data_IF_240660991423
#
_entry.id   IF_240660991423
#
_cell.length_a   1.000
_cell.length_b   1.000
_cell.length_c   1.000
_cell.angle_alpha   90.00
_cell.angle_beta   90.00
_cell.angle_gamma   90.00
#
_symmetry.space_group_name_H-M   'P 1'
#
loop_
_entity.id
_entity.type
_entity.pdbx_description
1 polymer ?
#
# COMPACT_ATOMS: atom_id res chain seq x y z
N UNK A 1 -5.17 -5.67 28.88
CA UNK A 1 -5.45 -6.30 27.94
C UNK A 1 -6.50 -5.39 26.63
N UNK A 2 -5.76 -5.28 25.66
CA UNK A 2 -6.21 -4.30 24.33
C UNK A 2 -7.34 -4.68 24.01
N UNK A 3 -8.40 -3.88 23.88
CA UNK A 3 -9.63 -4.41 23.08
C UNK A 3 -9.34 -4.87 21.50
N UNK A 4 -11.05 -5.77 21.22
CA UNK A 4 -10.95 -6.04 19.92
C UNK A 4 -11.23 -5.13 19.01
N UNK A 5 -11.28 -3.94 19.24
CA UNK A 5 -11.54 -2.72 18.33
C UNK A 5 -10.20 -1.87 18.12
N UNK A 6 -9.70 -1.92 19.10
CA UNK A 6 -8.29 -1.42 19.26
C UNK A 6 -7.04 -2.10 18.92
N UNK A 7 -7.14 -3.31 18.57
CA UNK A 7 -6.34 -4.42 17.71
C UNK A 7 -6.79 -4.55 15.98
N UNK A 8 -8.20 -4.64 16.08
CA UNK A 8 -8.63 -4.01 14.44
C UNK A 8 -7.51 -2.77 13.85
N UNK A 9 -7.88 -1.78 15.07
CA UNK A 9 -7.02 -0.86 14.14
C UNK A 9 -5.75 -0.70 13.73
N UNK A 10 -5.27 -1.62 14.93
CA UNK A 10 -3.61 -1.57 14.73
C UNK A 10 -3.20 -2.88 13.97
N UNK A 11 -4.43 -3.50 13.50
CA UNK A 11 -3.61 -4.59 12.15
C UNK A 11 -2.44 -4.39 10.96
N UNK A 12 -3.26 -3.24 10.52
CA UNK A 12 -2.45 -2.59 9.63
C UNK A 12 -1.06 -2.43 9.68
N UNK A 13 -0.96 -1.38 10.63
CA UNK A 13 0.27 -0.81 10.84
C UNK A 13 1.18 -2.01 11.35
N UNK A 14 0.92 -3.08 12.06
CA UNK A 14 1.89 -4.15 12.75
C UNK A 14 1.75 -4.78 11.44
N UNK A 15 1.00 -5.36 10.47
CA UNK A 15 1.42 -6.08 9.38
C UNK A 15 2.82 -5.09 8.62
N UNK A 16 2.43 -3.97 8.37
CA UNK A 16 3.38 -3.16 7.87
C UNK A 16 4.73 -3.35 8.18
N UNK A 17 4.84 -3.08 9.42
CA UNK A 17 6.00 -3.16 10.16
C UNK A 17 6.93 -4.60 10.08
N UNK A 18 6.18 -5.83 10.30
CA UNK A 18 6.55 -7.29 10.25
C UNK A 18 6.53 -7.51 9.39
N UNK A 19 6.12 -7.12 7.99
CA UNK A 19 5.59 -7.92 6.58
C UNK A 19 6.19 -6.82 5.20
N UNK A 20 5.90 -5.70 5.30
CA UNK A 20 6.15 -4.88 4.19
C UNK A 20 7.50 -4.21 4.45
N UNK A 21 7.56 -3.60 5.53
CA UNK A 21 9.40 -2.89 5.33
C UNK A 21 10.38 -4.41 5.69
N UNK A 22 10.31 -5.42 6.36
CA UNK A 22 11.37 -6.25 5.92
C UNK A 22 11.51 -6.66 4.26
N UNK A 23 10.12 -6.57 3.93
CA UNK A 23 10.46 -7.36 2.35
C UNK A 23 11.10 -5.93 1.50
N UNK A 24 10.67 -4.85 1.62
CA UNK A 24 11.09 -3.85 1.36
C UNK A 24 12.82 -3.59 1.06
N UNK A 25 13.08 -4.15 2.24
CA UNK A 25 14.61 -3.97 2.56
C UNK A 25 15.23 -4.78 1.77
N UNK A 26 14.54 -6.10 1.76
CA UNK A 26 15.32 -7.34 0.92
C UNK A 26 15.43 -6.99 -0.69
N UNK A 27 14.16 -6.60 -1.05
CA UNK A 27 13.83 -6.07 -2.49
C UNK A 27 14.75 -5.04 -3.41
N UNK A 28 15.09 -4.00 -2.50
CA UNK A 28 15.98 -2.59 -2.72
C UNK A 28 17.61 -3.89 -2.64
N UNK A 29 17.59 -4.33 -1.63
CA UNK A 29 18.88 -5.02 -1.65
C UNK A 29 19.67 -5.72 -2.72
N UNK A 30 18.06 -6.52 -3.18
CA UNK A 30 18.42 -7.41 -4.41
C UNK A 30 18.18 -6.71 -6.38
N UNK A 31 17.73 -5.34 -5.52
CA UNK A 31 17.90 -4.68 -6.55
C UNK A 31 19.19 -3.78 -6.81
N UNK A 32 20.21 -3.69 -6.00
CA UNK A 32 21.61 -2.87 -5.86
C UNK A 32 22.25 -3.73 -6.58
N UNK A 33 22.13 -5.07 -6.12
CA UNK A 33 22.90 -6.09 -6.46
C UNK A 33 22.79 -6.89 -7.62
N UNK A 34 21.50 -6.51 -8.68
CA UNK A 34 21.37 -7.14 -9.84
C UNK A 34 21.72 -5.60 -10.75
N UNK A 35 22.06 -4.43 -9.98
CA UNK A 35 22.59 -3.09 -10.92
C UNK A 35 23.77 -3.49 -10.93
N UNK A 36 24.55 -4.03 -9.72
CA UNK A 36 26.08 -4.06 -9.29
C UNK A 36 26.58 -5.05 -10.56
N UNK A 37 25.83 -5.98 -10.03
CA UNK A 37 26.24 -7.02 -10.95
C UNK A 37 26.27 -6.90 -13.24
N UNK A 38 25.13 -6.02 -13.25
CA UNK A 38 25.01 -5.58 -14.72
C UNK A 38 26.41 -4.76 -14.89
N UNK A 39 26.45 -3.86 -13.98
CA UNK A 39 27.67 -2.60 -14.39
C UNK A 39 29.36 -3.88 -14.10
N UNK A 40 29.45 -4.78 -13.24
CA UNK A 40 30.70 -5.44 -13.77
C UNK A 40 30.59 -6.04 -14.94
N UNK A 41 29.48 -6.78 -15.05
CA UNK A 41 30.08 -7.40 -16.49
C UNK A 41 30.01 -6.38 -18.17
N UNK A 42 29.64 -5.04 -17.57
CA UNK A 42 29.52 -4.61 -18.60
C UNK A 42 31.10 -4.06 -19.35
N UNK A 43 32.21 -3.74 -17.81
CA UNK A 43 33.29 -3.49 -18.32
C UNK A 43 34.35 -4.97 -18.17
N UNK A 44 33.48 -6.38 -18.61
CA UNK A 44 34.20 -7.07 -19.08
C UNK A 44 34.97 -7.83 -17.53
N UNK A 45 34.06 -7.42 -16.48
CA UNK A 45 34.53 -8.29 -14.72
C UNK A 45 33.79 -9.50 -14.89
N UNK A 46 34.63 -10.08 -13.99
CA UNK A 46 33.65 -11.28 -13.45
C UNK A 46 33.07 -11.23 -11.87
N UNK A 47 31.71 -10.91 -12.25
CA UNK A 47 31.55 -10.59 -11.05
C UNK A 47 31.02 -11.71 -10.02
N UNK A 48 31.56 -11.49 -8.41
CA UNK A 48 31.38 -12.19 -7.65
C UNK A 48 29.52 -12.35 -7.06
N UNK A 49 29.30 -11.60 -7.45
CA UNK A 49 27.71 -11.47 -7.27
C UNK A 49 26.91 -12.87 -8.57
N UNK A 50 26.20 -13.35 -7.24
CA UNK A 50 25.56 -14.67 -8.32
C UNK A 50 24.58 -13.98 -9.56
N UNK A 51 24.44 -14.85 -10.77
CA UNK A 51 23.25 -14.89 -11.52
C UNK A 51 22.02 -14.38 -11.03
N UNK A 52 21.84 -15.00 -10.24
CA UNK A 52 19.98 -15.76 -9.61
C UNK A 52 19.50 -14.26 -8.69
N UNK A 53 20.44 -13.40 -8.54
CA UNK A 53 20.17 -12.50 -7.79
C UNK A 53 19.26 -11.73 -8.53
N UNK A 54 18.86 -11.06 -9.90
CA UNK A 54 17.87 -10.69 -10.46
C UNK A 54 16.68 -11.56 -10.58
N UNK A 55 16.30 -12.71 -10.49
CA UNK A 55 15.16 -13.97 -10.30
C UNK A 55 14.79 -13.63 -9.03
N UNK A 56 15.64 -14.02 -8.34
CA UNK A 56 14.60 -13.07 -6.34
C UNK A 56 14.71 -12.17 -6.63
N UNK A 57 14.85 -10.94 -6.84
CA UNK A 57 14.61 -9.87 -6.98
C UNK A 57 13.01 -9.57 -7.40
N UNK A 58 12.51 -10.59 -8.66
CA UNK A 58 11.56 -10.15 -8.81
C UNK A 58 10.21 -11.05 -8.28
N UNK A 59 11.24 -12.38 -7.63
CA UNK A 59 9.90 -13.23 -6.64
C UNK A 59 9.80 -12.45 -5.62
N UNK A 60 11.17 -11.73 -4.61
CA UNK A 60 10.64 -11.24 -3.82
C UNK A 60 9.62 -9.15 -4.04
N UNK A 61 10.02 -9.02 -5.15
CA UNK A 61 9.05 -7.79 -5.36
C UNK A 61 7.66 -8.23 -5.51
N UNK A 62 6.90 -9.59 -6.24
CA UNK A 62 5.76 -10.33 -6.33
C UNK A 62 5.08 -10.02 -4.74
N UNK A 63 6.00 -10.92 -3.85
CA UNK A 63 5.86 -10.81 -2.59
C UNK A 63 5.22 -9.41 -2.04
N UNK A 64 6.06 -8.26 -2.11
CA UNK A 64 6.39 -7.09 -1.35
C UNK A 64 4.77 -6.30 -2.20
N UNK A 65 4.76 -6.81 -3.77
CA UNK A 65 3.82 -5.86 -3.58
C UNK A 65 2.11 -6.47 -3.77
N UNK A 66 2.14 -7.79 -3.09
CA UNK A 66 0.90 -8.34 -2.88
C UNK A 66 0.60 -7.71 -1.15
N UNK A 67 2.30 -7.46 -0.75
CA UNK A 67 1.78 -7.45 0.91
C UNK A 67 1.61 -5.86 1.05
N UNK A 68 1.95 -4.86 0.22
CA UNK A 68 1.45 -2.98 0.20
C UNK A 68 0.40 -3.32 -0.35
N UNK A 69 -0.10 -3.95 -1.38
CA UNK A 69 -1.63 -3.86 -1.79
C UNK A 69 -2.79 -4.48 -1.11
N UNK A 70 -2.23 -5.58 -0.35
CA UNK A 70 -2.93 -6.44 0.70
C UNK A 70 -3.32 -5.32 1.95
N UNK A 71 -2.06 -4.95 2.23
CA UNK A 71 -2.15 -3.97 3.84
C UNK A 71 -2.80 -2.59 3.80
N UNK A 72 -2.55 -2.03 2.15
CA UNK A 72 -3.79 -1.07 1.86
C UNK A 72 -5.07 -1.60 2.16
N UNK A 73 -5.58 -2.73 1.39
CA UNK A 73 -7.27 -3.21 1.95
C UNK A 73 -7.47 -2.92 3.01
N UNK A 74 -6.52 -3.73 4.00
CA UNK A 74 -6.81 -3.77 4.90
C UNK A 74 -6.76 -2.23 5.83
N UNK A 75 -5.58 -1.14 5.70
CA UNK A 75 -6.08 -0.23 6.13
C UNK A 75 -7.78 0.96 5.81
N UNK A 76 -7.96 0.06 4.38
CA UNK A 76 -9.01 0.83 4.27
C UNK A 76 -10.20 -0.03 4.59
N UNK A 77 -10.42 -1.10 5.19
CA UNK A 77 -11.21 -1.77 5.64
C UNK A 77 -11.98 -1.81 6.97
N UNK A 78 -10.85 -1.44 8.01
CA UNK A 78 -11.49 -0.61 9.18
C UNK A 78 -11.58 0.58 9.29
N UNK A 79 -11.79 1.96 8.87
CA UNK A 79 -12.02 2.95 8.84
C UNK A 79 -13.43 2.93 8.09
N UNK A 80 -13.59 2.24 6.86
CA UNK A 80 -15.49 2.28 6.38
C UNK A 80 -15.98 1.11 6.99
N UNK A 81 -15.70 0.01 7.76
CA UNK A 81 -16.78 -1.09 8.36
C UNK A 81 -16.71 -0.66 9.64
N UNK A 82 -15.83 0.28 10.44
CA UNK A 82 -15.92 0.56 11.28
C UNK A 82 -16.92 1.40 11.50
N UNK A 83 -17.17 2.82 10.52
CA UNK A 83 -17.72 3.67 10.40
C UNK A 83 -19.47 3.23 10.23
N UNK A 84 -19.63 2.08 9.70
CA UNK A 84 -21.00 1.75 8.66
C UNK A 84 -21.56 0.78 10.06
N UNK A 85 -20.87 0.47 11.13
CA UNK A 85 -21.54 -0.29 12.62
C UNK A 85 -22.07 0.80 13.17
N UNK A 86 -21.00 1.36 13.45
CA UNK A 86 -21.42 2.81 14.31
C UNK A 86 -22.00 3.88 14.04
N UNK A 87 -22.45 4.06 12.50
CA UNK A 87 -23.38 4.73 12.26
C UNK A 87 -24.98 3.86 11.65
N UNK A 88 -25.26 2.69 12.02
CA UNK A 88 -25.76 1.82 11.59
C UNK A 88 -26.14 2.16 10.09
N UNK A 89 -25.35 2.19 9.02
CA UNK A 89 -25.46 2.50 7.38
C UNK A 89 -25.79 0.64 7.12
N UNK A 90 -25.76 -0.23 7.73
CA UNK A 90 -25.95 -1.05 7.01
C UNK A 90 -27.37 -1.32 7.24
N UNK A 91 -28.70 -0.48 7.80
CA UNK A 91 -29.97 -0.57 7.90
C UNK A 91 -30.27 0.40 7.24
N UNK A 92 -29.42 1.66 7.18
CA UNK A 92 -30.05 2.87 6.36
C UNK A 92 -29.73 2.87 4.78
N UNK A 93 -28.31 2.26 4.42
CA UNK A 93 -28.06 2.32 3.02
C UNK A 93 -27.46 0.80 2.61
N UNK A 94 -28.12 0.41 2.76
CA UNK A 94 -28.26 -1.80 2.83
C UNK A 94 -26.98 -1.61 0.91
N UNK A 95 -27.93 -1.24 0.14
CA UNK A 95 -27.12 -1.28 -1.35
C UNK A 95 -26.19 -0.56 -1.40
N UNK A 96 -25.50 0.73 -0.69
CA UNK A 96 -24.59 1.23 -0.82
C UNK A 96 -23.40 0.21 0.37
N UNK A 97 -23.43 -0.59 0.92
CA UNK A 97 -22.94 -1.57 1.92
C UNK A 97 -22.64 -2.29 1.06
N UNK A 98 -23.57 -2.87 0.17
CA UNK A 98 -23.56 -3.98 -0.71
C UNK A 98 -22.08 -4.15 -1.85
N UNK A 99 -22.83 -2.56 -2.22
CA UNK A 99 -21.93 -2.32 -3.49
C UNK A 99 -20.09 -1.90 -3.18
N UNK A 100 -20.44 -1.21 -1.88
CA UNK A 100 -18.60 -1.54 -1.60
C UNK A 100 -18.00 -2.80 -0.86
N UNK A 101 -19.20 -3.70 -0.13
CA UNK A 101 -18.39 -5.32 -0.05
C UNK A 101 -18.05 -5.69 -1.41
N UNK A 102 -19.34 -5.36 -2.77
CA UNK A 102 -18.76 -6.39 -3.70
C UNK A 102 -17.63 -5.46 -4.60
N UNK A 103 -16.91 -3.93 -4.52
CA UNK A 103 -16.37 -3.75 -5.00
C UNK A 103 -15.25 -4.09 -4.61
N UNK A 104 -14.80 -4.36 -3.11
CA UNK A 104 -13.24 -4.86 -1.95
C UNK A 104 -13.67 -6.37 -2.72
N UNK A 105 -14.29 -7.23 -2.57
CA UNK A 105 -14.50 -8.61 -3.39
C UNK A 105 -13.50 -8.32 -4.95
N UNK A 106 -14.18 -7.84 -6.10
CA UNK A 106 -13.93 -7.39 -7.03
C UNK A 106 -12.49 -6.98 -7.32
N UNK A 107 -11.95 -6.14 -6.79
CA UNK A 107 -10.71 -5.30 -6.75
C UNK A 107 -9.97 -6.52 -6.21
N UNK A 108 -10.04 -7.47 -4.64
CA UNK A 108 -8.92 -8.20 -4.61
C UNK A 108 -9.33 -9.57 -5.77
N UNK A 109 -10.24 -9.90 -5.91
CA UNK A 109 -9.99 -11.10 -7.42
C UNK A 109 -9.67 -10.66 -8.70
N UNK A 110 -9.82 -9.39 -8.85
CA UNK A 110 -8.95 -8.45 -10.07
C UNK A 110 -7.56 -8.69 -9.78
N UNK A 111 -6.84 -8.04 -8.58
CA UNK A 111 -5.14 -8.41 -8.01
C UNK A 111 -4.84 -10.09 -8.31
N UNK A 112 -5.72 -10.60 -7.92
CA UNK A 112 -5.19 -12.31 -7.52
C UNK A 112 -5.09 -12.86 -9.16
N UNK A 113 -6.03 -12.49 -10.37
CA UNK A 113 -6.05 -12.38 -11.86
C UNK A 113 -4.92 -12.09 -12.54
N UNK A 114 -4.34 -10.78 -12.10
CA UNK A 114 -2.97 -10.13 -12.52
C UNK A 114 -1.73 -10.75 -11.99
N UNK A 115 -1.78 -11.55 -10.83
CA UNK A 115 -0.70 -12.70 -10.98
C UNK A 115 -0.81 -13.79 -11.87
N UNK A 116 -1.94 -14.03 -11.97
CA UNK A 116 -2.25 -15.22 -13.47
C UNK A 116 -2.12 -14.87 -14.59
N UNK A 117 -2.54 -13.33 -15.30
CA UNK A 117 -2.24 -13.15 -16.84
C UNK A 117 -1.46 -12.90 -17.13
N UNK A 118 -1.48 -13.85 -18.63
CA UNK A 118 0.00 -14.04 -19.67
C UNK A 118 0.05 -13.14 -20.97
N UNK A 119 -1.39 -12.83 -20.95
CA UNK A 119 -1.69 -11.35 -21.75
C UNK A 119 -1.26 -10.09 -21.38
N UNK A 120 -0.72 -9.23 -22.46
CA UNK A 120 -0.76 -7.70 -21.90
C UNK A 120 -1.91 -7.18 -21.83
N UNK A 121 -2.74 -7.25 -22.56
CA UNK A 121 -4.07 -7.15 -22.12
C UNK A 121 -4.97 -7.40 -21.18
N UNK A 122 -5.11 -8.63 -20.96
CA UNK A 122 -5.27 -8.68 -19.44
C UNK A 122 -4.75 -8.56 -18.14
N UNK A 123 -3.30 -8.70 -18.21
CA UNK A 123 -2.24 -7.30 -17.27
C UNK A 123 -2.99 -5.91 -17.07
N UNK A 124 -2.88 -5.05 -18.24
CA UNK A 124 -3.70 -4.02 -18.13
C UNK A 124 -4.98 -4.49 -17.49
N UNK A 125 -5.91 -5.01 -17.63
CA UNK A 125 -7.21 -4.95 -17.43
C UNK A 125 -7.44 -5.24 -16.05
N UNK A 126 -7.02 -6.03 -15.60
CA UNK A 126 -7.13 -6.80 -14.01
C UNK A 126 -6.32 -5.00 -13.35
N UNK A 127 -4.77 -5.09 -14.00
CA UNK A 127 -4.26 -3.77 -13.08
C UNK A 127 -5.29 -2.64 -13.16
N UNK A 128 -5.79 -2.12 -13.95
CA UNK A 128 -7.06 -1.37 -13.80
C UNK A 128 -8.04 -1.27 -13.11
N UNK A 129 -8.41 -2.68 -13.29
CA UNK A 129 -9.54 -3.01 -12.01
C UNK A 129 -8.93 -2.95 -11.28
N UNK A 130 -8.30 -3.58 -10.48
CA UNK A 130 -7.47 -3.32 -9.07
C UNK A 130 -6.87 -1.93 -8.73
N UNK A 131 -6.34 -1.13 -9.33
CA UNK A 131 -5.81 0.10 -9.10
C UNK A 131 -7.29 0.79 -8.77
N UNK A 132 -8.26 1.23 -10.10
CA UNK A 132 -9.61 1.81 -9.84
C UNK A 132 -10.46 1.58 -8.55
N UNK A 133 -10.43 0.11 -8.02
CA UNK A 133 -11.14 -0.27 -7.48
C UNK A 133 -10.21 0.70 -5.94
N UNK A 134 -9.47 0.29 -5.34
CA UNK A 134 -8.59 1.39 -4.74
C UNK A 134 -8.81 2.39 -4.33
N UNK A 135 -8.60 3.52 -5.46
CA UNK A 135 -8.91 4.98 -5.31
C UNK A 135 -10.58 4.93 -5.57
N UNK A 136 -11.12 3.87 -5.59
CA UNK A 136 -13.07 4.21 -5.63
C UNK A 136 -12.88 3.64 -3.83
N UNK A 137 -12.58 3.13 -3.07
CA UNK A 137 -12.59 2.66 -1.85
C UNK A 137 -12.00 4.01 -0.89
N UNK A 138 -10.99 4.19 -1.65
CA UNK A 138 -10.10 5.36 -0.81
C UNK A 138 -11.04 6.92 -0.79
N UNK A 139 -11.91 6.74 -2.16
CA UNK A 139 -12.68 7.84 -2.32
C UNK A 139 -13.92 8.26 -1.25
N UNK A 140 -14.30 6.99 -0.47
CA UNK A 140 -15.09 6.72 0.14
C UNK A 140 -15.02 7.87 1.95
N UNK A 141 -16.62 8.39 1.82
CA UNK A 141 -16.15 9.37 2.71
C UNK A 141 -16.16 9.11 4.20
N UNK A 142 -15.80 7.61 4.22
CA UNK A 142 -15.51 7.22 5.81
C UNK A 142 -14.04 7.34 5.84
N UNK A 143 -13.45 7.40 4.92
CA UNK A 143 -11.64 7.22 5.03
C UNK A 143 -11.40 8.74 5.38
N UNK A 144 -10.98 8.97 6.42
CA UNK A 144 -9.81 10.07 6.68
C UNK A 144 -8.92 10.42 5.91
N UNK A 145 -8.58 11.53 4.63
CA UNK A 145 -8.02 11.89 4.09
C UNK A 145 -7.00 13.95 4.32
N UNK A 146 -6.05 13.88 4.41
CA UNK A 146 -5.45 15.22 4.92
C UNK A 146 -5.25 15.76 3.78
N UNK A 147 -6.35 16.21 2.87
CA UNK A 147 -6.44 16.68 1.53
C UNK A 147 -5.56 18.35 1.75
N UNK A 148 -6.08 18.74 2.91
CA UNK A 148 -5.20 20.63 2.73
C UNK A 148 -3.66 20.38 2.96
N UNK A 149 -3.00 19.36 3.38
CA UNK A 149 -1.53 19.12 3.19
C UNK A 149 -1.34 17.73 3.08
N UNK A 150 -2.30 17.26 1.61
CA UNK A 150 -2.17 16.14 0.69
C UNK A 150 -0.44 15.72 0.75
N UNK A 151 0.30 16.46 0.33
CA UNK A 151 1.85 16.26 0.45
C UNK A 151 2.58 15.52 1.62
N UNK A 152 1.93 15.31 2.53
CA UNK A 152 2.43 14.88 3.98
C UNK A 152 1.37 13.74 4.74
N UNK A 153 0.25 13.46 3.38
CA UNK A 153 -0.96 12.49 3.78
C UNK A 153 -0.08 10.86 3.89
N UNK A 154 -0.48 10.40 4.25
CA UNK A 154 0.24 8.95 5.17
C UNK A 154 -1.47 8.22 3.88
N UNK A 155 -2.20 8.58 3.82
CA UNK A 155 -3.34 8.16 2.80
C UNK A 155 -2.87 8.03 1.19
N UNK A 156 -2.64 9.49 1.15
CA UNK A 156 -1.99 9.67 -0.27
C UNK A 156 -1.02 9.00 -1.05
N UNK A 157 0.00 8.95 0.00
CA UNK A 157 1.35 7.80 0.06
C UNK A 157 0.98 6.56 -0.03
N UNK A 158 -0.12 6.13 0.96
CA UNK A 158 -0.32 4.52 0.58
C UNK A 158 -0.90 4.12 -0.84
N UNK A 159 -1.71 4.94 -0.91
CA UNK A 159 -2.54 5.12 -2.63
C UNK A 159 -1.86 4.41 -3.59
N UNK A 160 -0.49 5.57 -3.34
CA UNK A 160 -0.16 5.87 -4.99
C UNK A 160 1.14 5.13 -5.01
N UNK A 161 1.56 4.04 -3.41
CA UNK A 161 2.35 2.88 -3.66
C UNK A 161 1.84 2.05 -3.85
N UNK A 162 0.88 1.34 -3.55
CA UNK A 162 0.09 0.24 -4.01
C UNK A 162 -0.69 0.69 -5.75
N UNK A 163 -0.83 1.50 -5.87
CA UNK A 163 -0.92 1.88 -7.28
C UNK A 163 0.76 1.92 -8.50
N UNK A 164 1.42 1.62 -7.47
CA UNK A 164 3.19 1.75 -8.34
C UNK A 164 3.31 0.26 -8.45
N UNK A 165 2.81 -0.63 -7.21
CA UNK A 165 3.27 -1.92 -6.93
C UNK A 165 2.63 -2.55 -7.87
N UNK A 166 1.17 -2.32 -8.09
CA UNK A 166 0.22 -2.93 -8.67
C UNK A 166 0.61 -3.07 -10.50
N UNK A 167 1.10 -1.67 -10.97
CA UNK A 167 2.22 -1.24 -12.06
C UNK A 167 3.41 -1.93 -12.46
N UNK A 168 4.03 -2.07 -11.20
CA UNK A 168 5.31 -3.03 -11.18
C UNK A 168 4.86 -4.13 -11.48
N UNK A 169 3.93 -5.39 -11.09
CA UNK A 169 3.62 -6.23 -11.13
C UNK A 169 2.70 -6.40 -13.09
N UNK A 170 2.36 -5.30 -13.40
CA UNK A 170 1.50 -5.46 -14.21
C UNK A 170 2.58 -5.61 -15.84
N UNK A 171 3.89 -4.89 -15.47
CA UNK A 171 4.90 -4.73 -16.43
C UNK A 171 6.11 -5.36 -16.27
N UNK A 172 6.26 -6.71 -15.76
CA UNK A 172 7.23 -7.34 -15.52
C UNK A 172 7.56 -8.56 -16.80
N UNK A 173 6.17 -8.52 -17.42
CA UNK A 173 6.72 -9.11 -18.52
C UNK A 173 7.54 -8.38 -19.72
N UNK A 174 7.05 -7.33 -19.78
CA UNK A 174 7.36 -6.07 -20.52
C UNK A 174 8.81 -5.60 -20.78
N UNK A 175 9.39 -5.91 -19.40
CA UNK A 175 11.13 -5.70 -18.91
C UNK A 175 11.88 -6.41 -19.71
N UNK A 176 11.17 -8.13 -19.69
CA UNK A 176 12.07 -8.74 -20.17
C UNK A 176 12.30 -8.72 -21.75
N UNK A 177 10.81 -8.71 -22.45
CA UNK A 177 10.48 -8.71 -23.60
C UNK A 177 11.34 -7.34 -24.25
N UNK A 178 11.52 -6.54 -23.51
CA UNK A 178 11.90 -5.44 -24.32
C UNK A 178 14.09 -5.36 -24.75
N UNK A 179 14.13 -5.21 -25.59
CA UNK A 179 15.38 -5.57 -26.06
C UNK A 179 15.83 -4.00 -25.51
N UNK A 180 14.92 -3.01 -26.07
CA UNK A 180 16.31 -1.62 -25.52
C UNK A 180 15.68 -1.08 -24.35
N UNK A 181 15.38 -2.29 -23.17
CA UNK A 181 15.62 -1.49 -22.13
C UNK A 181 14.87 -0.20 -21.25
N UNK A 182 14.02 0.39 -22.50
CA UNK A 182 13.01 1.55 -21.84
C UNK A 182 12.22 0.90 -21.07
N UNK A 183 11.66 -0.23 -20.63
CA UNK A 183 10.35 -0.92 -19.96
C UNK A 183 11.17 -0.60 -18.33
N UNK A 184 12.39 -1.18 -18.56
CA UNK A 184 13.51 -1.30 -17.65
C UNK A 184 14.15 0.36 -16.95
N UNK A 185 14.26 0.75 -17.57
CA UNK A 185 14.66 2.35 -17.22
C UNK A 185 13.11 2.78 -16.45
N UNK A 186 12.11 2.90 -17.40
CA UNK A 186 11.12 2.75 -16.58
C UNK A 186 10.61 2.67 -15.17
N UNK A 187 10.94 1.11 -14.90
CA UNK A 187 10.76 0.61 -14.21
C UNK A 187 11.33 0.96 -12.85
N UNK A 188 12.95 0.87 -13.12
CA UNK A 188 13.26 2.00 -12.40
C UNK A 188 13.55 3.16 -11.83
N UNK A 189 12.55 3.95 -12.61
CA UNK A 189 12.35 5.51 -12.34
C UNK A 189 11.41 5.48 -10.98
N UNK A 190 10.36 4.45 -11.25
CA UNK A 190 9.16 4.62 -11.20
C UNK A 190 9.37 4.06 -9.49
N UNK A 191 10.13 2.67 -9.39
CA UNK A 191 10.26 2.27 -8.34
C UNK A 191 10.93 3.01 -7.14
N UNK A 192 12.43 3.80 -8.12
CA UNK A 192 12.83 4.95 -7.06
C UNK A 192 11.93 5.93 -6.13
N UNK A 193 11.26 6.16 -7.09
CA UNK A 193 9.66 6.82 -6.66
C UNK A 193 8.92 6.68 -5.75
N UNK A 194 8.57 4.99 -5.63
CA UNK A 194 8.04 4.31 -5.02
C UNK A 194 8.82 3.92 -3.25
N UNK A 195 10.19 3.95 -3.64
CA UNK A 195 11.03 4.05 -2.30
C UNK A 195 10.87 5.26 -1.69
N UNK A 196 10.90 5.86 -2.13
CA UNK A 196 10.60 7.53 -1.35
C UNK A 196 9.19 7.68 -0.65
N UNK A 197 8.17 7.15 -1.22
CA UNK A 197 6.81 7.08 -0.85
C UNK A 197 7.01 6.13 0.64
N UNK A 198 7.80 4.75 0.18
CA UNK A 198 7.85 4.31 1.26
C UNK A 198 8.59 4.84 2.83
N UNK A 199 9.44 5.70 2.24
CA UNK A 199 10.21 6.32 3.61
C UNK A 199 9.42 7.32 3.94
N UNK A 200 8.29 8.10 3.39
CA UNK A 200 7.36 9.16 3.38
C UNK A 200 6.20 8.41 4.41
N UNK A 201 5.80 7.15 4.07
CA UNK A 201 5.12 6.08 4.74
C UNK A 201 5.41 5.88 6.17
N UNK A 202 7.05 5.75 6.12
CA UNK A 202 7.39 5.12 7.54
C UNK A 202 7.43 6.38 8.62
N UNK A 203 7.40 7.88 8.23
CA UNK A 203 7.36 8.92 8.76
C UNK A 203 5.71 9.52 9.34
N UNK A 204 5.42 9.31 7.88
CA UNK A 204 3.39 9.90 8.29
C UNK A 204 3.02 8.89 8.90
N UNK A 205 3.29 7.51 8.59
CA UNK A 205 2.34 6.51 9.60
C UNK A 205 2.77 6.26 11.24
N UNK A 206 4.19 6.80 11.15
CA UNK A 206 4.59 7.15 12.85
C UNK A 206 4.01 8.34 13.43
N UNK A 207 3.87 8.97 12.93
CA UNK A 207 2.94 10.34 12.98
C UNK A 207 1.47 10.17 13.43
N UNK A 208 1.04 9.26 12.61
CA UNK A 208 -0.51 9.18 12.21
C UNK A 208 -0.97 8.37 13.62
N UNK A 209 0.13 7.18 13.91
CA UNK A 209 -0.26 6.09 15.43
C UNK A 209 -0.24 7.00 16.40
N UNK A 210 0.35 8.40 16.52
CA UNK A 210 -0.13 9.15 18.14
C UNK A 210 -1.32 9.88 17.87
N UNK A 211 -1.85 9.89 16.44
CA UNK A 211 -3.34 10.28 16.30
C UNK A 211 -4.43 9.46 16.22
N UNK A 212 -4.29 8.31 16.50
CA UNK A 212 -5.17 7.19 17.40
C UNK A 212 -5.28 6.74 18.97
N UNK A 213 -6.37 7.42 19.55
CA UNK A 213 -6.64 6.60 20.53
C UNK A 213 -7.09 5.70 20.53
N UNK A 214 -7.01 4.78 21.97
CA UNK A 214 -7.16 3.59 22.51
C UNK A 214 -9.15 4.12 22.26
N UNK A 215 -9.76 3.31 22.26
CA UNK A 215 -11.33 3.55 22.32
C UNK A 215 -11.94 3.84 23.30
N UNK A 216 -11.60 3.78 24.77
CA UNK A 216 -11.71 4.17 25.74
C UNK A 216 -11.38 5.43 25.82
N UNK A 217 -10.27 5.88 25.15
CA UNK A 217 -9.83 7.31 25.34
C UNK A 217 -10.58 8.30 24.41
N UNK A 218 -11.05 7.75 23.54
CA UNK A 218 -11.77 8.89 22.38
C UNK A 218 -12.92 9.99 22.86
N UNK A 219 -13.62 9.39 23.88
CA UNK A 219 -14.29 10.38 24.23
C UNK A 219 -13.76 11.22 25.23
N UNK A 220 -13.07 11.12 25.31
CA UNK A 220 -12.23 12.15 26.44
C UNK A 220 -11.50 13.12 25.41
N UNK A 221 -10.43 12.63 24.34
CA UNK A 221 -9.81 13.16 24.20
C UNK A 221 -10.15 13.75 22.63
N UNK A 222 -11.11 13.24 22.01
CA UNK A 222 -12.67 14.22 20.82
C UNK A 222 -13.30 15.45 21.97
N UNK A 223 -12.99 15.71 23.53
CA UNK A 223 -13.37 17.04 23.48
C UNK A 223 -12.45 18.05 23.77
N UNK A 224 -11.10 17.68 23.46
CA UNK A 224 -9.86 18.76 23.47
C UNK A 224 -10.23 19.63 22.14
N UNK A 225 -9.91 20.66 22.28
CA UNK A 225 -9.35 21.80 21.19
C UNK A 225 -8.22 21.26 20.18
N UNK A 226 -8.09 20.89 19.62
CA UNK A 226 -6.79 20.54 18.69
C UNK A 226 -6.16 21.77 18.40
N UNK A 227 -6.90 22.94 17.78
CA UNK A 227 -6.31 24.10 17.30
C UNK A 227 -6.10 25.03 19.14
N UNK A 228 -6.48 25.45 20.18
CA UNK A 228 -6.12 25.61 20.83
C UNK A 228 -5.44 24.99 21.99
N UNK A 229 -4.90 24.09 21.25
CA UNK A 229 -4.33 22.92 22.65
C UNK A 229 -4.93 23.03 23.88
N UNK A 230 -5.87 23.36 23.73
CA UNK A 230 -6.69 23.11 25.52
C UNK A 230 -7.60 21.81 25.41
N UNK A 231 -7.76 21.16 26.79
CA UNK A 231 -8.43 20.43 27.17
C UNK A 231 -9.38 20.77 28.36
N UNK A 232 -10.57 20.07 27.99
CA UNK A 232 -11.71 20.72 29.49
C UNK A 232 -11.25 19.86 30.62
N UNK A 233 -11.25 20.99 31.63
CA UNK A 233 -10.61 20.59 32.76
C UNK A 233 -11.36 19.06 33.69
N UNK A 234 -11.10 18.49 33.74
CA UNK A 234 -11.86 16.91 34.44
C UNK A 234 -12.24 17.45 35.95
N UNK A 235 -13.40 17.59 36.34
CA UNK A 235 -14.00 17.63 37.68
C UNK A 235 -14.14 16.12 38.54
#
# INVERSE_FOLDING_TARGET
MMDFQDTWALLHPAIAVVVVFPLLGIVLNRALLTRERRLAMKVGEKSKIPPIVGTEHVAIGRYLSMAVVGVTFLGLAYPIFSKFINKNLISEEPFRVLFIIALFILSITSFIFLFQAKTRIWRGIFATLTGMGLVLLGCQPEIYRRDHEWLVSHFYYGILAALLMIFSVATIQDIYQDRRNRWRNAHIIINSFALLLFIGQGITGARDLLEIPLHWQKPYIYQCDSVGKTCPQFK
#
